data_IF_753859792611
#
_entry.id   IF_753859792611
#
_cell.length_a   1.000
_cell.length_b   1.000
_cell.length_c   1.000
_cell.angle_alpha   90.00
_cell.angle_beta   90.00
_cell.angle_gamma   90.00
#
_symmetry.space_group_name_H-M   'P 1'
#
loop_
_entity.id
_entity.type
_entity.pdbx_description
1 polymer ?
#
# COMPACT_ATOMS: atom_id res chain seq x y z
N UNK A 1 16.87 14.13 18.54
CA UNK A 1 16.98 12.91 17.97
C UNK A 1 16.20 12.22 16.67
N UNK A 2 16.49 11.96 15.92
CA UNK A 2 15.83 11.16 14.68
C UNK A 2 14.58 10.07 15.03
N UNK A 3 13.78 10.05 14.28
CA UNK A 3 12.83 8.95 14.16
C UNK A 3 13.73 7.60 13.25
N UNK A 4 13.84 6.81 13.67
CA UNK A 4 14.92 5.97 13.17
C UNK A 4 14.12 5.16 12.42
N UNK A 5 12.67 4.58 12.80
CA UNK A 5 11.58 3.76 12.04
C UNK A 5 11.17 4.46 10.97
N UNK A 6 10.64 6.04 11.26
CA UNK A 6 10.46 6.63 9.77
C UNK A 6 11.41 6.53 9.07
N UNK A 7 13.01 6.74 9.37
CA UNK A 7 13.43 7.10 8.39
C UNK A 7 14.45 5.78 7.57
N UNK A 8 13.91 4.22 8.66
CA UNK A 8 14.56 3.12 7.96
C UNK A 8 14.05 2.80 7.20
N UNK A 9 14.85 3.23 5.45
CA UNK A 9 14.74 2.70 4.44
C UNK A 9 14.70 1.53 4.22
N UNK A 10 14.50 0.09 3.45
CA UNK A 10 14.66 -0.94 3.26
C UNK A 10 14.25 -1.46 1.76
N UNK A 11 15.49 -1.78 0.91
CA UNK A 11 15.46 -2.31 0.02
C UNK A 11 14.40 -3.06 -0.68
N UNK A 12 13.87 -3.50 -1.91
CA UNK A 12 12.33 -3.58 -2.39
C UNK A 12 12.77 -5.18 -2.59
N UNK A 13 12.78 -6.50 -2.27
CA UNK A 13 13.40 -7.95 -3.20
C UNK A 13 12.65 -7.55 -4.93
N UNK A 14 14.25 -7.76 -5.74
CA UNK A 14 14.11 -7.57 -6.94
C UNK A 14 14.03 -6.25 -7.60
N UNK A 15 13.56 -5.58 -6.92
CA UNK A 15 13.94 -4.09 -7.34
C UNK A 15 15.12 -2.93 -6.57
N UNK A 16 16.06 -3.44 -6.60
CA UNK A 16 17.39 -2.48 -5.63
C UNK A 16 17.13 -1.15 -5.97
N UNK A 17 16.77 -0.59 -6.80
CA UNK A 17 16.86 0.92 -7.43
C UNK A 17 15.50 1.46 -6.31
N UNK A 18 14.99 0.65 -5.40
CA UNK A 18 13.87 1.27 -4.71
C UNK A 18 13.86 0.30 -3.22
N UNK A 19 13.54 1.55 -2.40
CA UNK A 19 13.62 1.33 -1.02
C UNK A 19 11.90 1.70 -0.38
N UNK A 20 11.72 1.01 0.51
CA UNK A 20 10.33 1.14 1.29
C UNK A 20 10.86 1.58 2.79
N UNK A 21 9.75 2.32 3.44
CA UNK A 21 9.61 2.48 4.91
C UNK A 21 8.44 2.29 5.73
N UNK A 22 8.56 1.98 6.50
CA UNK A 22 7.26 1.54 7.54
C UNK A 22 5.88 2.35 7.73
N UNK A 23 5.97 3.51 6.90
CA UNK A 23 4.95 4.63 6.91
C UNK A 23 4.44 4.51 5.77
N UNK A 24 4.77 3.74 4.78
CA UNK A 24 4.69 3.07 3.37
C UNK A 24 4.89 3.80 1.94
N UNK A 25 5.96 5.05 1.91
CA UNK A 25 6.51 5.56 1.53
C UNK A 25 7.48 4.89 0.30
N UNK A 26 7.82 4.71 -0.95
CA UNK A 26 8.65 4.07 -1.82
C UNK A 26 9.46 4.80 -2.26
N UNK A 27 10.87 4.66 -1.88
CA UNK A 27 11.76 5.73 -2.32
C UNK A 27 12.39 5.35 -3.93
N UNK A 28 13.22 6.09 -4.82
CA UNK A 28 13.98 5.82 -5.93
C UNK A 28 15.07 5.92 -5.01
N UNK A 29 16.25 5.09 -5.30
CA UNK A 29 17.70 5.29 -4.47
C UNK A 29 18.36 6.22 -5.06
N UNK A 30 18.70 6.30 -6.50
CA UNK A 30 19.26 7.25 -7.27
C UNK A 30 18.83 8.70 -7.05
N UNK A 31 17.35 8.69 -6.69
CA UNK A 31 17.43 10.05 -7.40
C UNK A 31 16.90 10.94 -5.48
N UNK A 32 16.86 9.93 -4.54
CA UNK A 32 16.09 10.56 -3.50
C UNK A 32 14.13 11.07 -3.49
N UNK A 33 13.81 10.69 -4.92
CA UNK A 33 12.73 11.20 -4.82
C UNK A 33 11.44 9.91 -4.33
N UNK A 34 10.42 10.26 -3.92
CA UNK A 34 9.38 9.79 -3.26
C UNK A 34 8.70 9.29 -4.16
N UNK A 35 8.07 7.98 -4.43
CA UNK A 35 7.08 7.78 -5.64
C UNK A 35 5.92 8.20 -5.18
N UNK A 36 4.84 8.76 -6.06
CA UNK A 36 3.84 9.49 -5.64
C UNK A 36 2.80 8.24 -6.60
N UNK A 37 1.76 7.89 -5.67
CA UNK A 37 0.79 6.12 -5.95
C UNK A 37 0.22 6.81 -6.91
N UNK A 38 -0.37 5.93 -7.75
CA UNK A 38 -1.81 6.38 -8.26
C UNK A 38 -2.80 5.34 -8.05
N UNK A 39 -3.77 5.88 -8.09
CA UNK A 39 -5.03 4.61 -8.09
C UNK A 39 -5.77 4.29 -9.34
N UNK A 40 -6.26 3.16 -9.43
CA UNK A 40 -7.21 2.87 -10.36
C UNK A 40 -8.80 2.80 -10.42
N UNK A 41 -9.35 3.22 -11.91
CA UNK A 41 -10.43 3.87 -11.58
C UNK A 41 -11.95 2.81 -10.76
N UNK A 42 -11.47 1.69 -10.78
CA UNK A 42 -12.37 0.75 -10.39
C UNK A 42 -12.36 0.37 -8.89
N UNK A 43 -10.92 0.92 -8.42
CA UNK A 43 -10.06 0.61 -6.92
C UNK A 43 -9.70 1.85 -6.33
N UNK A 44 -9.74 1.83 -5.28
CA UNK A 44 -8.95 2.76 -4.80
C UNK A 44 -7.52 2.60 -3.77
N UNK A 45 -7.25 1.34 -4.44
CA UNK A 45 -5.78 0.58 -4.39
C UNK A 45 -4.95 1.83 -4.90
N UNK A 46 -3.76 1.97 -3.95
CA UNK A 46 -2.62 2.56 -4.60
C UNK A 46 -1.15 1.32 -5.05
N UNK A 47 -1.18 2.09 -6.31
CA UNK A 47 0.02 1.40 -6.88
C UNK A 47 1.14 2.44 -7.04
N UNK A 48 2.15 1.71 -7.18
CA UNK A 48 3.85 2.47 -8.08
C UNK A 48 3.95 1.40 -8.73
N UNK A 49 4.63 2.05 -9.97
CA UNK A 49 5.70 1.38 -10.91
C UNK A 49 7.01 1.64 -10.84
N UNK A 50 7.33 0.27 -10.75
CA UNK A 50 8.80 -0.11 -10.47
C UNK A 50 9.51 -0.49 -11.78
N UNK A 51 10.32 -0.04 -12.08
CA UNK A 51 11.50 -0.51 -13.34
C UNK A 51 12.55 -1.80 -12.86
N UNK A 52 12.63 -2.46 -13.42
CA UNK A 52 13.97 -3.32 -13.22
C UNK A 52 15.19 -2.97 -14.59
N UNK A 53 14.69 -2.70 -15.93
CA UNK A 53 15.09 -2.23 -16.73
C UNK A 53 15.13 -0.90 -17.36
N UNK A 54 15.34 -0.04 -18.19
CA UNK A 54 15.01 0.79 -19.23
C UNK A 54 13.75 0.16 -19.85
N UNK A 55 12.48 0.91 -19.95
CA UNK A 55 11.80 0.73 -20.08
C UNK A 55 10.51 -0.48 -19.99
N UNK A 56 11.31 -1.52 -18.89
CA UNK A 56 10.36 -2.23 -18.02
C UNK A 56 10.19 -1.90 -16.81
N UNK A 57 8.58 -1.90 -16.96
CA UNK A 57 7.90 -1.35 -15.71
C UNK A 57 6.90 -2.51 -15.32
N UNK A 58 7.00 -2.51 -13.78
CA UNK A 58 6.09 -3.47 -13.11
C UNK A 58 5.10 -2.67 -12.23
N UNK A 59 4.04 -3.35 -12.53
CA UNK A 59 3.05 -2.48 -11.34
C UNK A 59 2.64 -3.02 -10.54
N UNK A 60 2.45 -2.42 -9.05
CA UNK A 60 3.00 -2.95 -7.80
C UNK A 60 2.17 -2.30 -6.71
N UNK A 61 1.31 -2.68 -5.90
CA UNK A 61 0.26 -1.91 -5.00
C UNK A 61 1.31 -1.91 -3.86
N UNK A 62 0.99 -0.35 -3.61
CA UNK A 62 2.13 -0.13 -1.96
C UNK A 62 2.21 -1.23 -0.95
N UNK A 63 0.80 -1.61 -0.90
CA UNK A 63 0.96 -2.18 0.62
C UNK A 63 1.68 -3.43 -0.38
N UNK A 64 2.23 -4.20 -1.10
CA UNK A 64 2.41 -5.07 -1.64
C UNK A 64 4.57 -5.12 -1.39
N UNK A 65 4.70 -3.58 -2.23
CA UNK A 65 5.86 -3.40 -2.13
C UNK A 65 6.39 -2.87 -0.82
N UNK A 66 5.48 -2.23 0.34
CA UNK A 66 5.74 -2.46 1.44
C UNK A 66 6.06 -3.78 2.09
N UNK A 67 4.82 -4.68 2.18
CA UNK A 67 5.17 -5.87 2.71
C UNK A 67 6.49 -6.92 2.60
N UNK A 68 6.67 -6.91 1.14
CA UNK A 68 7.71 -7.09 0.54
C UNK A 68 9.39 -6.75 0.95
N UNK A 69 9.32 -5.34 1.39
CA UNK A 69 10.65 -5.02 1.82
C UNK A 69 10.90 -5.35 2.95
N UNK A 70 9.81 -5.59 4.17
CA UNK A 70 10.15 -5.88 5.59
C UNK A 70 10.17 -6.59 5.58
N UNK A 71 9.72 -7.63 4.73
CA UNK A 71 9.57 -9.35 5.06
C UNK A 71 9.94 -10.18 3.80
N UNK A 72 10.88 -9.61 3.56
CA UNK A 72 12.18 -10.26 2.68
C UNK A 72 11.28 -11.20 1.39
N UNK A 73 9.93 -11.03 0.52
CA UNK A 73 9.55 -11.81 0.19
C UNK A 73 8.38 -11.55 -0.04
N UNK A 74 7.77 -11.16 -1.17
CA UNK A 74 6.44 -11.38 -2.50
C UNK A 74 5.58 -11.80 -1.80
N UNK A 75 4.46 -11.29 -1.24
CA UNK A 75 2.76 -12.01 -0.67
C UNK A 75 2.44 -12.57 -2.14
N UNK A 76 2.82 -14.36 -2.01
CA UNK A 76 2.68 -15.23 -3.45
C UNK A 76 1.62 -16.02 -2.74
N UNK A 77 0.41 -16.39 -3.34
CA UNK A 77 -1.21 -17.51 -2.84
C UNK A 77 -1.64 -16.67 -1.50
N UNK A 78 -1.65 -15.09 -1.72
CA UNK A 78 -2.00 -14.40 -0.02
C UNK A 78 -2.41 -13.19 -1.06
N UNK A 79 -3.13 -12.07 0.08
CA UNK A 79 -2.81 -10.78 -0.40
C UNK A 79 -2.97 -10.08 0.67
N UNK A 80 -2.36 -8.72 0.28
CA UNK A 80 -2.11 -7.97 1.45
C UNK A 80 -3.07 -6.89 2.27
N UNK A 81 -3.74 -7.20 2.99
CA UNK A 81 -4.67 -6.43 3.26
C UNK A 81 -4.55 -5.67 4.71
N UNK A 82 -5.47 -4.70 4.98
CA UNK A 82 -5.53 -3.69 6.04
C UNK A 82 -6.26 -3.98 6.86
N UNK A 83 -5.78 -3.89 8.45
CA UNK A 83 -6.14 -4.11 9.87
C UNK A 83 -7.38 -3.38 9.89
N UNK A 84 -7.50 -1.66 9.18
CA UNK A 84 -8.47 -0.74 9.68
C UNK A 84 -9.22 -0.62 8.38
N UNK A 85 -9.18 -0.93 7.45
CA UNK A 85 -10.07 -1.30 5.95
C UNK A 85 -9.99 -0.32 5.14
N UNK A 86 -8.79 0.36 6.10
CA UNK A 86 -8.93 1.71 4.83
C UNK A 86 -7.54 1.66 3.91
N UNK A 87 -7.55 0.99 2.65
CA UNK A 87 -6.60 0.69 1.97
C UNK A 87 -5.28 2.00 1.33
N UNK A 88 -5.61 2.75 1.75
CA UNK A 88 -4.68 3.99 1.41
C UNK A 88 -3.67 4.15 2.61
N UNK A 89 -3.97 3.10 3.69
CA UNK A 89 -2.91 3.47 4.80
C UNK A 89 -2.11 2.30 4.49
N UNK A 90 -1.18 2.25 4.05
CA UNK A 90 -0.14 1.21 3.52
C UNK A 90 1.03 1.45 4.84
N UNK A 91 0.85 2.01 5.96
CA UNK A 91 2.12 1.82 7.01
C UNK A 91 1.85 -0.02 7.78
N UNK A 92 3.09 -0.48 7.55
CA UNK A 92 3.80 -1.64 7.73
C UNK A 92 3.05 -2.06 9.27
N UNK A 93 2.79 -1.45 10.05
CA UNK A 93 1.74 -1.54 11.12
C UNK A 93 0.07 -1.96 10.94
N UNK A 94 -0.33 -1.71 10.11
CA UNK A 94 -1.55 -1.86 9.20
C UNK A 94 -1.67 -3.06 8.65
N UNK A 95 -0.95 -3.51 8.27
CA UNK A 95 -0.44 -4.79 6.67
C UNK A 95 -1.05 -6.32 7.61
N UNK A 96 -1.09 -7.09 6.28
CA UNK A 96 -1.20 -8.37 7.40
C UNK A 96 -1.32 -9.26 5.79
N UNK A 97 -0.88 -10.42 5.71
CA UNK A 97 -1.74 -11.41 5.15
C UNK A 97 -2.43 -11.98 5.21
N UNK A 98 -3.57 -12.12 4.07
CA UNK A 98 -5.04 -12.22 4.37
C UNK A 98 -5.48 -13.68 3.20
N UNK A 99 -6.72 -14.33 3.06
CA UNK A 99 -7.55 -14.88 1.82
C UNK A 99 -7.88 -13.51 1.46
N UNK A 100 -9.01 -14.13 -0.18
CA UNK A 100 -9.58 -13.09 -0.47
C UNK A 100 -10.55 -12.92 0.38
N UNK A 101 -10.95 -13.53 0.81
CA UNK A 101 -12.34 -12.91 1.94
C UNK A 101 -11.84 -12.36 2.67
N UNK A 102 -10.75 -12.28 3.19
CA UNK A 102 -10.16 -11.02 4.09
C UNK A 102 -10.06 -9.72 3.60
N UNK A 103 -9.39 -9.98 2.23
CA UNK A 103 -9.43 -8.65 1.49
C UNK A 103 -10.59 -7.49 1.34
N UNK A 104 -11.55 -8.81 0.50
CA UNK A 104 -13.04 -8.26 0.47
C UNK A 104 -13.93 -8.05 1.82
N UNK A 105 -13.58 -8.15 2.94
CA UNK A 105 -13.40 -7.83 4.51
C UNK A 105 -13.15 -6.35 4.24
N UNK A 106 -11.65 -5.99 4.26
CA UNK A 106 -10.93 -4.86 4.50
C UNK A 106 -11.77 -3.75 3.88
N UNK A 107 -12.50 -4.54 2.07
CA UNK A 107 -13.24 -3.35 1.35
C UNK A 107 -14.53 -2.80 1.56
N UNK A 108 -15.13 -4.32 2.04
CA UNK A 108 -16.89 -3.49 2.40
C UNK A 108 -16.51 -2.59 3.80
N UNK A 109 -15.90 -3.02 4.76
CA UNK A 109 -15.74 -1.81 6.08
C UNK A 109 -15.37 -1.04 5.71
N UNK A 110 -14.12 -0.30 4.94
CA UNK A 110 -14.48 0.99 3.97
C UNK A 110 -15.58 1.41 3.49
N UNK A 111 -16.46 0.97 3.24
CA UNK A 111 -17.65 1.56 1.82
C UNK A 111 -18.92 1.05 3.08
N UNK A 112 -18.74 0.64 4.13
CA UNK A 112 -20.00 1.11 5.09
C UNK A 112 -19.36 2.22 6.38
N UNK A 113 -17.76 2.48 6.47
CA UNK A 113 -17.44 3.81 7.27
C UNK A 113 -18.12 4.89 5.39
N UNK A 114 -17.93 5.01 4.78
CA UNK A 114 -18.10 6.05 4.12
C UNK A 114 -19.82 6.15 3.77
N UNK A 115 -20.30 5.08 3.85
CA UNK A 115 -21.77 5.21 4.00
C UNK A 115 -22.57 5.55 5.40
N UNK A 116 -21.41 5.65 6.20
CA UNK A 116 -22.29 6.10 7.78
C UNK A 116 -22.13 7.62 7.60
N UNK A 117 -20.83 8.17 6.61
CA UNK A 117 -20.23 9.47 6.95
C UNK A 117 -21.35 9.78 5.74
N UNK A 118 -21.53 9.60 5.23
CA UNK A 118 -22.59 10.28 4.28
C UNK A 118 -24.20 10.62 4.59
N UNK A 119 -24.61 9.75 5.56
CA UNK A 119 -25.64 9.13 6.25
C UNK A 119 -25.81 10.72 7.23
N UNK A 120 -24.85 10.65 8.18
CA UNK A 120 -24.58 11.66 8.99
C UNK A 120 -24.21 13.56 8.28
N UNK A 121 -23.81 13.95 7.51
CA UNK A 121 -23.84 14.24 6.43
C UNK A 121 -24.95 14.78 5.96
N UNK A 122 -26.13 13.73 5.86
CA UNK A 122 -27.54 13.99 5.27
C UNK A 122 -27.30 13.96 3.82
N UNK A 123 -26.85 13.77 3.49
CA UNK A 123 -26.27 13.40 1.83
C UNK A 123 -26.94 12.58 1.13
N UNK A 124 -27.58 11.21 1.98
CA UNK A 124 -28.09 10.27 1.41
C UNK A 124 -29.37 10.34 2.22
N UNK A 125 -30.21 10.83 1.57
CA UNK A 125 -32.16 10.55 1.64
C UNK A 125 -32.13 8.86 1.23
N UNK A 126 -32.67 8.09 1.66
CA UNK A 126 -33.62 7.15 1.05
C UNK A 126 -35.34 7.16 1.48
#
# INVERSE_FOLDING_TARGET
MYVEDAENWVTVPGFPHYKANRLGMIQRVDTGNILKPFTRRRTQTRYVRLYTTPGEAHEKSVASVVWAAFYKRWPTGSYVCHLDGDIANNKLDNLFLGSRADALKSQRRRDDIIWARLQEEGELTL
#
